data_IF_654570660988
#
_entry.id   IF_654570660988
#
_cell.length_a   1.000
_cell.length_b   1.000
_cell.length_c   1.000
_cell.angle_alpha   90.00
_cell.angle_beta   90.00
_cell.angle_gamma   90.00
#
_symmetry.space_group_name_H-M   'P 1'
#
loop_
_entity.id
_entity.type
_entity.pdbx_description
1 polymer ?
#
# COMPACT_ATOMS: atom_id res chain seq x y z
N UNK A 1 -3.94 91.63 76.84
CA UNK A 1 -4.54 90.26 75.91
C UNK A 1 -4.04 89.94 74.58
N UNK A 2 -3.78 89.65 74.39
CA UNK A 2 -3.74 87.89 74.13
C UNK A 2 -2.75 87.24 73.39
N UNK A 3 -1.86 86.44 73.83
CA UNK A 3 -0.73 85.68 72.71
C UNK A 3 -1.02 84.50 72.20
N UNK A 4 -1.40 84.09 70.65
CA UNK A 4 -1.27 83.26 69.87
C UNK A 4 -0.86 83.02 69.21
N UNK A 5 -0.08 81.97 69.22
CA UNK A 5 1.69 81.35 69.03
C UNK A 5 1.61 80.51 67.45
N UNK A 6 2.43 81.06 66.69
CA UNK A 6 2.73 80.63 65.09
C UNK A 6 2.50 79.39 64.81
N UNK A 7 2.55 78.15 65.62
CA UNK A 7 3.01 76.48 64.80
C UNK A 7 1.91 75.91 64.85
N UNK A 8 0.75 76.29 64.21
CA UNK A 8 0.07 75.51 64.03
C UNK A 8 0.00 75.18 61.83
N UNK A 9 0.86 75.97 61.18
CA UNK A 9 0.72 75.60 59.95
C UNK A 9 1.48 74.89 59.14
N UNK A 10 2.99 74.56 59.73
CA UNK A 10 3.93 74.06 59.31
C UNK A 10 3.47 72.65 59.44
N UNK A 11 2.93 71.80 60.57
CA UNK A 11 2.44 70.47 60.58
C UNK A 11 1.43 69.75 59.06
N UNK A 12 0.43 70.96 58.77
CA UNK A 12 -0.56 70.68 57.55
C UNK A 12 0.01 70.97 56.28
N UNK A 13 0.96 71.44 55.93
CA UNK A 13 1.82 71.48 54.71
C UNK A 13 2.48 70.40 54.72
N UNK A 14 3.29 69.66 55.92
CA UNK A 14 4.21 68.14 55.57
C UNK A 14 3.63 67.04 55.81
N UNK A 15 2.25 66.94 56.29
CA UNK A 15 1.07 65.75 56.20
C UNK A 15 0.23 66.09 54.85
N UNK A 16 0.05 66.89 54.39
CA UNK A 16 -0.41 67.19 52.80
C UNK A 16 0.86 66.56 51.97
N UNK A 17 2.02 66.71 51.96
CA UNK A 17 3.20 66.39 51.40
C UNK A 17 3.61 64.84 51.41
N UNK A 18 3.29 64.53 52.76
CA UNK A 18 3.53 62.81 52.87
C UNK A 18 2.52 62.01 52.73
N UNK A 19 1.13 62.33 52.85
CA UNK A 19 0.32 62.03 52.40
C UNK A 19 -0.24 61.94 50.58
N UNK A 20 0.12 62.98 49.71
CA UNK A 20 0.41 62.70 48.84
C UNK A 20 1.40 61.90 47.72
N UNK A 21 2.60 62.01 48.47
CA UNK A 21 4.05 61.06 48.15
C UNK A 21 3.57 59.23 48.39
N UNK A 22 2.97 59.27 49.32
CA UNK A 22 2.11 57.87 49.84
C UNK A 22 1.15 57.45 48.60
N UNK A 23 0.56 58.14 48.06
CA UNK A 23 -0.68 58.14 47.38
C UNK A 23 -0.15 57.87 45.88
N UNK A 24 0.76 58.66 45.35
CA UNK A 24 1.59 58.71 44.51
C UNK A 24 2.49 57.07 43.93
N UNK A 25 2.83 57.17 45.51
CA UNK A 25 3.65 55.86 45.23
C UNK A 25 3.39 54.35 45.25
N UNK A 26 2.21 54.81 46.35
CA UNK A 26 1.29 53.08 46.15
C UNK A 26 0.68 53.07 44.41
N UNK A 27 0.07 53.86 44.24
CA UNK A 27 -0.41 53.94 42.46
C UNK A 27 0.65 53.52 41.63
N UNK A 28 1.78 53.74 41.73
CA UNK A 28 3.00 53.30 40.83
C UNK A 28 2.87 52.17 41.27
N UNK A 29 3.03 51.57 42.28
CA UNK A 29 3.47 50.61 42.39
C UNK A 29 2.28 49.70 42.37
N UNK A 30 1.15 49.86 42.16
CA UNK A 30 -0.15 48.86 41.41
C UNK A 30 0.14 49.14 40.15
N UNK A 31 0.45 49.97 39.62
CA UNK A 31 0.38 50.18 37.89
C UNK A 31 1.94 49.18 37.36
N UNK A 32 3.24 49.24 38.35
CA UNK A 32 3.61 48.27 37.98
C UNK A 32 3.02 46.41 38.31
N UNK A 33 2.77 46.70 39.23
CA UNK A 33 2.17 45.16 39.72
C UNK A 33 0.98 44.27 38.61
N UNK A 34 0.32 45.49 38.10
CA UNK A 34 -0.63 45.36 37.01
C UNK A 34 0.12 44.44 35.69
N UNK A 35 0.99 45.54 35.33
CA UNK A 35 1.99 45.50 34.06
C UNK A 35 2.76 44.00 34.16
N UNK A 36 2.83 43.71 35.80
CA UNK A 36 4.16 42.48 35.83
C UNK A 36 2.91 41.24 35.53
N UNK A 37 1.93 41.30 36.55
CA UNK A 37 0.75 40.35 36.24
C UNK A 37 0.22 39.87 34.67
N UNK A 38 0.76 41.11 34.08
CA UNK A 38 -0.25 41.34 32.55
C UNK A 38 1.16 40.70 31.45
N UNK A 39 2.64 40.70 31.99
CA UNK A 39 3.51 39.90 31.20
C UNK A 39 3.64 38.59 31.50
N UNK A 40 3.53 38.07 32.84
CA UNK A 40 3.36 36.70 32.51
C UNK A 40 2.16 36.08 32.44
N UNK A 41 1.22 36.67 32.26
CA UNK A 41 -0.30 36.24 31.31
C UNK A 41 0.53 36.01 30.00
N UNK A 42 1.06 36.78 29.77
CA UNK A 42 1.50 37.00 27.78
C UNK A 42 2.15 35.81 27.85
N UNK A 43 3.21 35.65 28.30
CA UNK A 43 4.33 34.48 28.61
C UNK A 43 3.61 33.03 28.89
N UNK A 44 2.89 33.02 29.59
CA UNK A 44 2.32 31.91 29.69
C UNK A 44 1.45 31.39 28.22
N UNK A 45 0.49 32.50 27.94
CA UNK A 45 -0.06 32.01 26.66
C UNK A 45 0.45 31.54 25.49
N UNK A 46 1.73 32.69 24.94
CA UNK A 46 3.06 32.48 24.22
C UNK A 46 3.26 30.80 24.41
N UNK A 47 3.78 29.65 25.15
CA UNK A 47 4.14 28.97 25.48
C UNK A 47 3.38 27.87 25.47
N UNK A 48 1.91 28.09 26.12
CA UNK A 48 0.65 27.38 26.03
C UNK A 48 0.34 27.36 23.71
N UNK A 49 0.56 28.54 23.43
CA UNK A 49 0.56 28.27 21.94
C UNK A 49 1.97 27.27 21.19
N UNK A 50 2.76 27.44 21.89
CA UNK A 50 4.12 26.87 21.45
C UNK A 50 3.64 25.21 21.56
N UNK A 51 3.51 25.27 22.76
CA UNK A 51 2.79 23.40 23.10
C UNK A 51 1.85 23.10 22.24
N UNK A 52 0.60 24.10 21.65
CA UNK A 52 -0.14 23.33 20.75
C UNK A 52 0.37 23.32 19.21
N UNK A 53 0.94 24.23 19.22
CA UNK A 53 2.24 23.66 17.79
C UNK A 53 2.72 22.94 17.53
N UNK A 54 3.43 22.95 18.59
CA UNK A 54 3.93 21.24 18.80
C UNK A 54 3.23 20.11 18.58
N UNK A 55 2.23 19.85 19.71
CA UNK A 55 1.47 18.96 19.65
C UNK A 55 0.98 19.10 18.09
N UNK A 56 0.25 19.96 17.04
CA UNK A 56 -0.26 19.57 16.13
C UNK A 56 0.84 19.34 15.12
N UNK A 57 2.31 19.36 15.46
CA UNK A 57 3.32 18.97 14.64
C UNK A 57 3.56 17.26 14.61
N UNK A 58 3.61 17.11 16.22
CA UNK A 58 3.78 15.60 16.18
C UNK A 58 2.81 14.99 15.75
N UNK A 59 1.61 15.35 15.45
CA UNK A 59 0.20 14.58 15.07
C UNK A 59 0.33 14.61 13.51
N UNK A 60 0.63 15.66 13.07
CA UNK A 60 1.48 15.71 11.41
C UNK A 60 2.40 14.74 11.35
N UNK A 61 3.02 14.42 11.88
CA UNK A 61 4.49 13.39 11.94
C UNK A 61 4.04 12.57 12.20
N UNK A 62 3.42 11.89 13.19
CA UNK A 62 2.61 11.04 13.05
C UNK A 62 1.53 9.97 11.97
N UNK A 63 0.85 10.90 11.38
CA UNK A 63 0.11 10.23 10.12
C UNK A 63 0.83 10.51 9.09
N UNK A 64 2.25 11.36 8.48
CA UNK A 64 2.75 11.19 7.31
C UNK A 64 3.72 9.77 7.91
N UNK A 65 4.19 9.35 9.04
CA UNK A 65 5.02 8.50 9.27
C UNK A 65 4.14 6.53 8.70
N UNK A 66 2.96 6.94 9.49
CA UNK A 66 2.08 6.34 8.94
C UNK A 66 1.82 5.94 7.39
N UNK A 67 1.48 7.37 7.04
CA UNK A 67 1.16 6.80 5.14
C UNK A 67 2.39 6.39 5.03
N UNK A 68 3.62 6.73 5.06
CA UNK A 68 4.55 6.44 4.36
C UNK A 68 4.86 4.86 4.43
N UNK A 69 4.53 4.41 5.75
CA UNK A 69 4.23 2.55 5.75
C UNK A 69 3.35 1.80 5.03
N UNK A 70 2.13 2.82 4.88
CA UNK A 70 1.22 2.09 4.30
C UNK A 70 2.05 1.62 2.77
N UNK A 71 2.11 2.98 2.69
CA UNK A 71 2.68 3.32 0.69
C UNK A 71 3.96 2.48 0.16
N UNK A 72 4.79 1.98 1.44
CA UNK A 72 5.70 0.76 0.87
C UNK A 72 5.07 -0.10 1.21
N UNK A 73 4.03 -0.74 1.99
CA UNK A 73 3.57 -1.89 2.00
C UNK A 73 2.75 -2.59 0.59
N UNK A 74 1.98 -1.40 0.28
CA UNK A 74 1.06 -1.50 -0.79
C UNK A 74 2.14 -1.56 -1.94
N UNK A 75 2.82 -0.89 -2.29
CA UNK A 75 4.09 -0.91 -3.74
C UNK A 75 4.94 -2.40 -3.29
N UNK A 76 4.96 -2.76 -2.08
CA UNK A 76 5.68 -4.08 -2.20
C UNK A 76 4.83 -5.44 -2.28
N UNK A 77 3.28 -4.67 -2.11
CA UNK A 77 2.52 -5.86 -2.31
C UNK A 77 2.27 -6.08 -4.00
N UNK A 78 1.84 -4.85 -4.72
CA UNK A 78 1.87 -4.94 -6.00
C UNK A 78 3.20 -5.11 -7.11
N UNK A 79 4.23 -4.92 -5.98
CA UNK A 79 5.76 -5.13 -6.84
C UNK A 79 5.43 -6.52 -6.87
N UNK A 80 5.38 -7.59 -5.78
CA UNK A 80 5.63 -8.88 -5.81
C UNK A 80 4.54 -9.67 -6.83
N UNK A 81 3.32 -8.84 -6.90
CA UNK A 81 2.84 -9.57 -7.89
C UNK A 81 2.88 -9.21 -9.44
N UNK A 82 3.32 -8.07 -9.57
CA UNK A 82 3.63 -7.83 -11.47
C UNK A 82 4.98 -8.91 -11.42
N UNK A 83 6.10 -8.59 -10.82
CA UNK A 83 7.52 -9.57 -10.90
C UNK A 83 6.99 -10.65 -10.56
N UNK A 84 6.00 -11.77 -10.01
CA UNK A 84 6.21 -13.05 -10.11
C UNK A 84 5.02 -13.58 -11.19
N UNK A 85 3.88 -12.75 -11.90
CA UNK A 85 3.32 -12.90 -12.75
C UNK A 85 3.85 -12.35 -14.09
N UNK A 86 5.14 -12.03 -14.11
CA UNK A 86 5.56 -11.36 -15.58
C UNK A 86 4.86 -11.08 -16.15
N UNK A 87 4.77 -12.08 -17.63
CA UNK A 87 4.20 -11.39 -18.95
C UNK A 87 2.56 -11.84 -18.98
N UNK A 88 2.42 -12.38 -17.67
CA UNK A 88 0.93 -12.58 -17.51
C UNK A 88 0.54 -11.73 -16.44
N UNK A 89 0.80 -10.49 -15.77
CA UNK A 89 0.74 -9.75 -15.04
C UNK A 89 1.18 -8.17 -16.14
N UNK A 90 0.03 -7.14 -15.35
CA UNK A 90 -0.09 -5.78 -16.02
C UNK A 90 0.40 -5.20 -14.61
N UNK A 91 1.05 -4.02 -15.06
CA UNK A 91 1.42 -2.91 -14.31
C UNK A 91 0.75 -2.46 -13.39
N UNK A 92 1.44 -2.58 -12.46
CA UNK A 92 1.10 -1.90 -10.49
C UNK A 92 0.19 -1.11 -11.07
N UNK A 93 -1.22 -0.47 -10.58
CA UNK A 93 -2.06 0.56 -10.49
C UNK A 93 -2.23 1.33 -8.98
N UNK A 94 -2.36 2.09 -8.58
CA UNK A 94 -1.84 2.56 -7.36
C UNK A 94 -3.28 3.69 -7.08
N UNK A 95 -3.87 3.66 -6.01
CA UNK A 95 -4.94 4.69 -5.43
C UNK A 95 -4.02 5.90 -4.32
N UNK A 96 -3.90 7.08 -4.60
CA UNK A 96 -3.01 7.66 -3.99
C UNK A 96 -4.27 8.75 -3.02
N UNK A 97 -3.23 8.64 -2.07
CA UNK A 97 -3.76 10.18 -0.74
C UNK A 97 -2.95 11.34 -0.75
N UNK A 98 -3.09 12.67 -1.45
CA UNK A 98 -2.43 13.54 -0.40
C UNK A 98 -2.09 13.60 1.10
N UNK A 99 -1.03 13.31 1.81
CA UNK A 99 -0.35 13.81 3.05
C UNK A 99 -0.38 14.94 3.60
N UNK A 100 -0.55 15.52 4.65
CA UNK A 100 -0.32 16.76 5.38
C UNK A 100 1.07 17.43 5.35
N UNK A 101 1.96 16.47 4.33
CA UNK A 101 2.96 16.93 4.19
C UNK A 101 2.92 17.49 2.69
N UNK A 102 1.97 17.24 1.75
CA UNK A 102 1.41 17.66 0.40
C UNK A 102 1.85 16.65 -0.33
N UNK A 103 2.45 15.43 0.13
CA UNK A 103 3.02 14.39 -0.79
C UNK A 103 1.85 13.18 -1.10
N UNK A 104 1.94 12.30 -2.01
CA UNK A 104 0.99 11.85 -2.46
C UNK A 104 1.93 10.18 -1.97
N UNK A 105 0.70 9.55 -1.33
CA UNK A 105 0.95 7.90 -0.77
C UNK A 105 0.23 6.98 -1.56
N UNK A 106 0.38 5.46 -1.58
CA UNK A 106 -0.42 5.01 -2.11
C UNK A 106 -1.00 4.06 -1.03
N UNK A 107 -2.35 3.67 -0.93
CA UNK A 107 -2.96 3.75 -0.10
C UNK A 107 -4.06 2.46 -0.24
N UNK A 108 -4.01 2.05 -1.69
CA UNK A 108 -4.44 1.11 -2.46
C UNK A 108 -3.40 0.41 -3.91
N UNK A 109 -3.53 -0.87 -4.43
CA UNK A 109 -3.30 -0.83 -5.31
C UNK A 109 -3.69 -2.17 -6.25
N UNK A 110 -3.61 -2.57 -7.13
CA UNK A 110 -3.79 -4.24 -7.94
C UNK A 110 -3.10 -4.08 -9.60
N UNK A 111 -2.90 -5.32 -9.57
CA UNK A 111 -2.22 -5.84 -10.41
C UNK A 111 -2.69 -6.79 -11.24
N UNK A 112 -3.74 -6.03 -12.42
CA UNK A 112 -4.58 -6.81 -13.34
C UNK A 112 -3.50 -8.71 -13.81
N UNK A 113 -4.24 -9.48 -13.54
CA UNK A 113 -3.16 -10.58 -13.87
C UNK A 113 -4.24 -11.65 -14.83
N UNK A 114 -3.88 -12.51 -15.99
CA UNK A 114 -4.63 -12.71 -17.31
C UNK A 114 -4.51 -14.30 -16.72
N UNK A 115 -6.20 -14.59 -16.93
CA UNK A 115 -6.09 -15.84 -16.27
C UNK A 115 -7.04 -16.73 -17.32
N UNK A 116 -6.75 -15.97 -18.88
CA UNK A 116 -7.60 -16.97 -20.04
C UNK A 116 -6.44 -17.78 -20.37
N UNK A 117 -7.17 -18.66 -21.11
CA UNK A 117 -6.46 -20.30 -21.39
C UNK A 117 -5.64 -19.74 -22.60
N UNK A 118 -4.38 -20.52 -23.33
CA UNK A 118 -3.96 -20.41 -24.33
C UNK A 118 -4.18 -21.42 -25.44
N UNK A 119 -3.77 -21.52 -26.71
CA UNK A 119 -3.81 -22.22 -27.82
C UNK A 119 -3.77 -23.57 -27.85
N UNK A 120 -2.58 -24.21 -26.37
CA UNK A 120 -2.53 -25.49 -26.24
C UNK A 120 -2.26 -25.84 -24.84
N UNK A 121 -3.33 -27.08 -24.32
CA UNK A 121 -3.18 -27.43 -23.31
C UNK A 121 -1.77 -26.99 -22.55
N UNK A 122 -1.14 -27.83 -22.79
CA UNK A 122 0.48 -27.13 -22.23
C UNK A 122 0.92 -25.84 -21.73
N UNK A 123 0.58 -25.04 -23.01
CA UNK A 123 1.17 -23.61 -22.97
C UNK A 123 0.09 -23.04 -21.63
N UNK A 124 -1.23 -23.31 -21.60
CA UNK A 124 -2.29 -23.02 -20.28
C UNK A 124 -2.02 -23.65 -19.26
N UNK A 125 -1.42 -25.03 -18.57
CA UNK A 125 -0.80 -25.03 -17.96
C UNK A 125 -0.07 -24.48 -17.34
N UNK A 126 1.78 -24.95 -18.21
CA UNK A 126 2.46 -23.49 -17.74
C UNK A 126 1.65 -22.12 -17.40
N UNK A 127 1.28 -21.88 -18.05
CA UNK A 127 0.67 -20.07 -18.24
C UNK A 127 -0.42 -19.93 -16.16
N UNK A 128 -1.16 -21.10 -15.86
CA UNK A 128 -1.89 -21.09 -15.02
C UNK A 128 -1.12 -21.25 -13.71
N UNK A 129 0.10 -22.07 -13.99
CA UNK A 129 1.07 -22.22 -13.34
C UNK A 129 1.49 -20.80 -12.20
N UNK A 130 1.84 -19.94 -13.36
CA UNK A 130 2.20 -18.54 -12.86
C UNK A 130 1.94 -17.78 -12.70
N UNK A 131 0.48 -17.92 -13.06
CA UNK A 131 -0.60 -16.82 -13.05
C UNK A 131 -1.33 -17.08 -11.22
N UNK A 132 -1.18 -18.34 -11.08
CA UNK A 132 -1.27 -19.01 -9.44
C UNK A 132 -0.14 -18.16 -8.67
N UNK A 133 0.91 -18.89 -8.90
CA UNK A 133 2.15 -17.90 -8.18
C UNK A 133 2.24 -16.64 -8.10
N UNK A 134 1.96 -15.88 -9.13
CA UNK A 134 1.96 -14.74 -8.72
C UNK A 134 0.65 -14.17 -8.12
N UNK A 135 -0.89 -14.62 -8.18
CA UNK A 135 -2.25 -14.13 -7.46
C UNK A 135 -1.57 -14.43 -5.65
N UNK A 136 -0.39 -15.73 -5.38
CA UNK A 136 0.03 -15.98 -4.28
C UNK A 136 1.14 -15.16 -3.85
N UNK A 137 1.29 -14.34 -4.55
CA UNK A 137 3.07 -14.42 -4.54
C UNK A 137 3.32 -13.21 -3.31
N UNK A 138 2.63 -12.08 -2.77
CA UNK A 138 2.41 -11.34 -1.63
C UNK A 138 1.98 -12.18 -0.23
N UNK A 139 2.81 -12.05 1.18
CA UNK A 139 3.02 -12.50 2.08
C UNK A 139 1.73 -12.32 2.17
N UNK A 140 0.59 -11.40 2.20
CA UNK A 140 -0.63 -11.35 2.89
C UNK A 140 -1.45 -10.91 1.22
N UNK A 141 -1.60 -12.42 0.67
CA UNK A 141 -2.56 -12.00 -0.39
C UNK A 141 -4.07 -11.49 -0.20
N UNK A 142 -4.93 -10.67 -1.09
CA UNK A 142 -6.11 -10.11 -1.14
C UNK A 142 -7.33 -11.07 -1.23
N UNK A 143 -8.22 -11.20 -0.64
CA UNK A 143 -9.64 -12.37 -0.74
C UNK A 143 -9.67 -11.81 -2.48
N UNK A 144 -9.55 -11.36 -3.44
CA UNK A 144 -9.65 -10.92 -4.52
C UNK A 144 -8.04 -11.75 -5.28
N UNK A 145 -7.39 -11.95 -4.74
CA UNK A 145 -6.13 -12.16 -5.70
C UNK A 145 -5.97 -13.77 -5.07
N UNK A 146 -6.85 -14.23 -4.15
CA UNK A 146 -7.06 -15.30 -3.83
C UNK A 146 -8.61 -16.03 -4.58
N UNK A 147 -9.25 -15.49 -5.12
CA UNK A 147 -10.36 -15.49 -6.53
C UNK A 147 -9.43 -16.42 -7.47
N UNK A 148 -8.19 -14.98 -7.89
CA UNK A 148 -7.63 -15.54 -9.07
C UNK A 148 -7.18 -16.66 -8.82
N UNK A 149 -6.25 -17.08 -8.14
CA UNK A 149 -5.56 -18.36 -7.58
C UNK A 149 -6.55 -19.33 -8.15
N UNK A 150 -7.82 -19.38 -7.53
CA UNK A 150 -8.94 -20.29 -7.49
C UNK A 150 -9.23 -20.36 -8.92
N UNK A 151 -9.63 -19.30 -9.42
CA UNK A 151 -9.66 -19.43 -11.22
C UNK A 151 -8.81 -20.09 -12.08
N UNK A 152 -7.67 -19.72 -11.63
CA UNK A 152 -6.46 -20.42 -12.37
C UNK A 152 -6.14 -21.82 -12.22
N UNK A 153 -6.37 -22.30 -11.13
CA UNK A 153 -6.23 -23.28 -10.40
C UNK A 153 -7.57 -24.53 -11.47
N UNK A 154 -8.53 -24.20 -11.37
CA UNK A 154 -10.13 -24.61 -12.11
C UNK A 154 -9.11 -24.81 -13.90
N UNK A 155 -9.16 -23.52 -14.40
CA UNK A 155 -8.45 -23.81 -15.90
C UNK A 155 -7.09 -24.76 -16.04
N UNK A 156 -6.11 -24.57 -14.73
CA UNK A 156 -4.70 -25.59 -15.10
C UNK A 156 -5.22 -27.63 -14.92
N UNK A 157 -6.81 -27.28 -14.32
CA UNK A 157 -6.90 -28.76 -14.00
C UNK A 157 -7.70 -29.39 -15.31
N UNK A 158 -8.63 -28.27 -15.46
CA UNK A 158 -9.41 -28.58 -17.15
C UNK A 158 -8.02 -28.85 -18.41
N UNK A 159 -7.13 -27.98 -18.54
CA UNK A 159 -6.14 -28.24 -19.26
C UNK A 159 -5.12 -29.45 -19.33
N UNK A 160 -5.21 -30.26 -17.75
CA UNK A 160 -4.22 -31.24 -17.30
C UNK A 160 -5.10 -32.25 -17.72
N UNK A 161 -6.33 -32.38 -18.11
CA UNK A 161 -7.20 -33.29 -18.33
C UNK A 161 -7.71 -32.88 -19.81
N UNK A 162 -7.39 -32.38 -20.19
CA UNK A 162 -7.52 -31.91 -22.06
C UNK A 162 -6.10 -32.92 -22.32
N UNK A 163 -4.79 -32.35 -21.84
CA UNK A 163 -3.74 -32.82 -22.45
C UNK A 163 -3.54 -34.73 -22.53
N UNK A 164 -4.01 -34.72 -21.23
CA UNK A 164 -4.03 -36.42 -21.06
C UNK A 164 -4.92 -37.09 -21.61
N UNK A 165 -5.48 -36.48 -22.60
CA UNK A 165 -7.38 -36.66 -23.71
C UNK A 165 -6.15 -36.78 -25.11
N UNK A 166 -5.64 -35.67 -25.11
CA UNK A 166 -5.03 -35.46 -26.55
C UNK A 166 -3.92 -36.77 -26.69
N UNK A 167 -2.85 -36.56 -25.69
CA UNK A 167 -2.04 -37.56 -25.86
C UNK A 167 -2.35 -39.13 -25.95
N UNK A 168 -3.77 -39.92 -25.13
CA UNK A 168 -4.32 -40.99 -25.84
C UNK A 168 -4.74 -41.05 -27.37
N UNK A 169 -5.41 -40.26 -27.50
CA UNK A 169 -6.00 -39.89 -28.90
C UNK A 169 -4.58 -39.49 -29.84
N UNK A 170 -3.64 -38.93 -29.93
CA UNK A 170 -2.46 -39.03 -30.34
C UNK A 170 -1.53 -40.91 -30.50
N UNK A 171 -1.39 -41.49 -29.22
CA UNK A 171 -1.09 -42.88 -28.90
C UNK A 171 -2.07 -43.98 -29.84
N UNK A 172 -3.84 -44.04 -29.61
CA UNK A 172 -4.46 -44.56 -30.77
C UNK A 172 -4.23 -44.33 -31.62
N UNK A 173 -4.08 -42.84 -32.14
CA UNK A 173 -4.11 -42.69 -33.83
C UNK A 173 -2.40 -43.58 -34.24
N UNK A 174 -1.45 -43.33 -33.79
CA UNK A 174 -0.14 -43.90 -34.05
C UNK A 174 -0.48 -45.38 -34.02
N UNK A 175 -0.78 -45.99 -33.26
CA UNK A 175 -1.13 -47.44 -33.30
C UNK A 175 -1.92 -48.07 -34.43
N UNK A 176 -2.85 -47.20 -34.58
CA UNK A 176 -3.62 -47.60 -35.93
C UNK A 176 -2.61 -47.19 -36.99
N UNK A 177 -1.62 -46.61 -37.48
CA UNK A 177 -0.44 -46.16 -38.57
C UNK A 177 0.02 -47.28 -38.50
N UNK A 178 0.54 -47.55 -37.18
CA UNK A 178 1.74 -48.48 -37.48
C UNK A 178 1.23 -50.29 -37.75
N UNK A 179 -0.68 -50.23 -37.53
CA UNK A 179 -1.32 -51.64 -37.96
C UNK A 179 -1.06 -51.80 -39.61
N UNK A 180 -1.92 -50.63 -40.13
CA UNK A 180 -1.85 -50.49 -41.23
C UNK A 180 -0.78 -50.35 -41.99
N UNK A 181 0.56 -49.70 -41.83
CA UNK A 181 1.35 -49.68 -42.31
C UNK A 181 2.26 -51.87 -42.38
N UNK A 182 2.39 -52.24 -41.27
CA UNK A 182 2.50 -53.68 -41.33
C UNK A 182 1.36 -54.37 -41.83
N UNK A 183 0.54 -54.03 -42.12
CA UNK A 183 -0.31 -54.85 -43.09
C UNK A 183 0.19 -54.80 -44.31
N UNK A 184 -0.03 -53.48 -44.80
CA UNK A 184 0.54 -53.19 -45.79
C UNK A 184 1.57 -53.88 -46.69
N UNK A 185 2.98 -53.98 -45.85
CA UNK A 185 4.33 -54.80 -46.22
C UNK A 185 3.74 -56.37 -45.71
N UNK A 186 3.13 -56.75 -45.63
CA UNK A 186 2.56 -57.98 -45.23
C UNK A 186 1.91 -58.42 -46.60
N UNK A 187 0.79 -57.91 -46.92
CA UNK A 187 0.19 -57.87 -48.02
C UNK A 187 1.24 -57.55 -49.06
N UNK A 188 2.02 -56.91 -49.50
CA UNK A 188 3.02 -56.47 -50.26
C UNK A 188 3.93 -57.98 -50.87
N UNK A 189 4.45 -58.91 -49.49
CA UNK A 189 5.35 -59.60 -49.51
C UNK A 189 4.37 -61.14 -50.15
N UNK A 190 3.55 -60.86 -49.25
CA UNK A 190 2.58 -62.54 -49.94
C UNK A 190 2.40 -62.20 -51.21
N UNK A 191 1.88 -61.23 -51.97
CA UNK A 191 1.53 -60.75 -53.22
C UNK A 191 2.67 -60.89 -54.08
N UNK A 192 4.28 -60.84 -53.07
CA UNK A 192 5.40 -60.62 -54.10
C UNK A 192 5.64 -62.76 -54.19
N UNK A 193 5.31 -63.38 -52.93
CA UNK A 193 6.03 -64.81 -53.12
C UNK A 193 4.66 -65.15 -54.19
N UNK A 194 3.63 -64.90 -53.99
CA UNK A 194 2.52 -65.63 -55.06
C UNK A 194 3.12 -64.99 -56.32
N UNK A 195 3.19 -64.21 -56.94
CA UNK A 195 4.00 -64.23 -58.28
C UNK A 195 5.39 -64.84 -58.97
N UNK A 196 6.13 -64.61 -57.56
CA UNK A 196 6.92 -65.91 -57.67
C UNK A 196 7.35 -67.44 -58.07
N UNK A 197 6.19 -67.72 -57.41
CA UNK A 197 5.52 -69.18 -57.23
C UNK A 197 4.63 -69.57 -58.51
N UNK A 198 4.47 -68.72 -59.23
CA UNK A 198 3.32 -68.69 -60.41
C UNK A 198 4.31 -68.16 -61.86
N UNK A 199 5.62 -68.05 -61.62
CA UNK A 199 6.49 -67.65 -63.10
C UNK A 199 7.83 -68.90 -62.54
N UNK A 200 7.59 -70.06 -62.29
CA UNK A 200 8.06 -70.99 -62.24
C UNK A 200 8.05 -72.10 -63.27
N UNK A 201 6.42 -72.05 -64.13
CA UNK A 201 6.48 -73.33 -64.76
C UNK A 201 6.60 -72.88 -66.21
#
# INVERSE_FOLDING_TARGET
MERVSPAQNESSYLWQIFTKNGEENSSQQFQRNVQEQQKDVQVELKRSEEIAKKKQQMEIDVEVAKLRMIDIKVKAHELAHSTVGGQYAGAPHYQFVLGPDGKLYAVAGEVPIDVSPEDTPEKTIKKMQQVIAAALAPADPSPQDIQVASIAAKILAEAISELSRDEREKFDDLKKEENNTNKDTEDERSNKLQWEIRGLF
#
